data_IF_867562009994
#
_entry.id   IF_867562009994
#
_cell.length_a   1.000
_cell.length_b   1.000
_cell.length_c   1.000
_cell.angle_alpha   90.00
_cell.angle_beta   90.00
_cell.angle_gamma   90.00
#
_symmetry.space_group_name_H-M   'P 1'
#
loop_
_entity.id
_entity.type
_entity.pdbx_description
1 polymer ?
#
# COMPACT_ATOMS: atom_id res chain seq x y z
N UNK A 1 3.92 13.57 1.18
CA UNK A 1 3.53 12.50 2.23
C UNK A 1 3.75 13.11 3.92
N UNK A 2 5.02 13.12 4.39
CA UNK A 2 5.53 13.77 5.45
C UNK A 2 5.66 15.28 5.87
N UNK A 3 5.23 15.85 4.62
CA UNK A 3 4.77 17.32 5.05
C UNK A 3 3.59 17.86 5.06
N UNK A 4 2.47 16.77 4.87
CA UNK A 4 1.40 16.94 5.08
C UNK A 4 0.23 15.93 6.08
N UNK A 5 1.16 15.35 7.02
CA UNK A 5 0.90 14.63 8.06
C UNK A 5 0.78 15.04 9.13
N UNK A 6 -0.43 15.86 9.73
CA UNK A 6 -0.57 16.47 10.78
C UNK A 6 0.39 15.73 12.48
N UNK A 7 0.76 14.50 12.46
CA UNK A 7 1.63 14.31 13.68
C UNK A 7 2.86 15.14 13.70
N UNK A 8 3.26 14.82 14.67
CA UNK A 8 5.00 15.93 15.49
C UNK A 8 5.93 14.80 14.77
N UNK A 9 5.45 13.63 14.74
CA UNK A 9 6.75 12.54 14.08
C UNK A 9 7.39 12.86 12.88
N UNK A 10 6.47 13.56 11.87
CA UNK A 10 6.60 13.67 10.35
C UNK A 10 7.55 14.65 10.69
N UNK A 11 7.46 15.88 11.02
CA UNK A 11 7.92 16.79 11.08
C UNK A 11 9.69 16.33 11.17
N UNK A 12 9.82 15.96 12.59
CA UNK A 12 11.22 14.99 12.34
C UNK A 12 11.66 13.68 11.82
N UNK A 13 10.98 13.31 10.92
CA UNK A 13 11.14 12.13 10.07
C UNK A 13 11.79 13.13 8.66
N UNK A 14 11.04 14.38 8.63
CA UNK A 14 11.30 15.00 7.07
C UNK A 14 12.38 15.27 7.29
N UNK A 15 12.80 16.34 8.74
CA UNK A 15 14.16 16.48 9.07
C UNK A 15 15.57 15.90 8.65
N UNK A 16 15.26 14.33 9.10
CA UNK A 16 15.98 13.49 9.41
C UNK A 16 16.21 13.10 7.35
N UNK A 17 15.16 12.83 7.22
CA UNK A 17 15.39 12.51 5.46
C UNK A 17 15.67 13.30 4.46
N UNK A 18 15.63 14.91 4.79
CA UNK A 18 16.29 16.10 3.84
C UNK A 18 17.84 15.79 4.32
N UNK A 19 17.99 15.73 5.77
CA UNK A 19 19.80 15.31 6.11
C UNK A 19 20.22 14.06 5.18
N UNK A 20 19.78 13.01 5.49
CA UNK A 20 19.46 12.17 4.58
C UNK A 20 20.19 12.09 3.32
N UNK A 21 19.26 12.76 2.16
CA UNK A 21 19.77 13.24 1.16
C UNK A 21 20.77 13.97 1.03
N UNK A 22 20.56 15.32 1.43
CA UNK A 22 21.88 15.96 1.28
C UNK A 22 23.23 15.29 1.93
N UNK A 23 23.29 14.57 2.92
CA UNK A 23 24.59 13.55 3.16
C UNK A 23 25.13 12.86 1.58
N UNK A 24 23.85 12.36 1.15
CA UNK A 24 24.01 11.20 0.39
C UNK A 24 24.79 11.84 -1.28
N UNK A 25 24.02 12.66 -1.36
CA UNK A 25 24.86 13.88 -2.57
C UNK A 25 26.49 14.87 -2.20
N UNK A 26 26.40 15.22 -1.22
CA UNK A 26 27.68 15.59 -0.85
C UNK A 26 28.98 14.61 -0.50
N UNK A 27 28.33 13.49 0.20
CA UNK A 27 29.96 12.81 0.84
C UNK A 27 29.56 11.29 -0.18
N UNK A 28 28.49 11.23 -1.04
CA UNK A 28 28.81 10.03 -2.03
C UNK A 28 28.34 10.09 -3.58
N UNK A 29 28.06 11.25 -3.90
CA UNK A 29 28.03 12.05 -5.13
C UNK A 29 27.01 11.21 -6.17
N UNK A 30 25.87 10.72 -5.01
CA UNK A 30 24.56 10.39 -5.59
C UNK A 30 23.34 11.34 -6.47
N UNK A 31 22.82 10.73 -6.90
CA UNK A 31 21.99 11.57 -7.43
C UNK A 31 20.67 11.39 -6.52
N UNK A 32 19.67 12.10 -6.14
CA UNK A 32 18.99 12.63 -5.10
C UNK A 32 17.26 11.39 -5.97
N UNK A 33 17.60 11.68 -6.87
CA UNK A 33 16.10 11.09 -8.16
C UNK A 33 16.57 9.56 -7.74
N UNK A 34 17.58 9.02 -7.43
CA UNK A 34 17.11 7.37 -7.83
C UNK A 34 17.72 6.80 -6.15
N UNK A 35 17.37 7.71 -5.31
CA UNK A 35 17.71 6.85 -3.38
C UNK A 35 16.28 6.54 -3.31
N UNK A 36 16.20 5.28 -2.44
CA UNK A 36 14.87 4.82 -2.12
C UNK A 36 15.29 4.55 -1.04
N UNK A 37 14.62 4.56 0.31
CA UNK A 37 14.81 4.15 1.63
C UNK A 37 14.76 2.47 1.81
N UNK A 38 15.95 2.22 2.61
CA UNK A 38 16.38 0.78 2.23
C UNK A 38 15.20 0.57 3.85
N UNK A 39 15.61 0.93 4.41
CA UNK A 39 15.51 0.73 6.19
C UNK A 39 15.00 1.93 7.30
N UNK A 40 13.82 2.45 7.80
CA UNK A 40 13.86 3.05 8.41
C UNK A 40 13.22 2.67 9.83
N UNK A 41 14.27 2.92 11.14
CA UNK A 41 14.37 2.49 12.10
C UNK A 41 14.13 3.31 13.39
N UNK A 42 13.13 3.13 14.10
CA UNK A 42 13.57 4.58 15.13
C UNK A 42 13.64 3.41 16.57
N UNK A 43 15.24 3.41 17.47
CA UNK A 43 15.37 2.72 18.63
C UNK A 43 15.60 3.19 19.45
N UNK A 44 15.43 2.96 20.86
CA UNK A 44 15.27 3.35 21.84
C UNK A 44 16.84 4.69 22.66
N UNK A 45 16.18 5.64 23.36
CA UNK A 45 17.27 6.29 24.10
C UNK A 45 17.69 6.63 25.11
N UNK A 46 18.50 7.36 25.49
CA UNK A 46 18.36 7.22 27.04
C UNK A 46 16.64 8.23 27.76
N UNK A 47 16.81 7.25 28.65
CA UNK A 47 14.93 7.76 28.90
C UNK A 47 15.06 8.53 31.05
N UNK A 48 14.76 9.71 31.23
CA UNK A 48 15.34 10.59 31.89
C UNK A 48 13.95 10.16 33.22
N UNK A 49 14.23 10.09 34.46
CA UNK A 49 12.99 9.81 35.03
C UNK A 49 12.60 11.27 36.10
N UNK A 50 11.52 11.60 36.24
CA UNK A 50 11.22 13.02 36.65
C UNK A 50 9.68 12.48 37.68
N UNK A 51 10.01 12.42 38.79
CA UNK A 51 9.55 12.23 40.29
C UNK A 51 7.69 13.65 40.10
N UNK A 52 6.87 12.60 40.20
CA UNK A 52 5.46 13.15 40.02
C UNK A 52 5.09 13.18 41.64
N UNK A 53 4.79 14.48 42.62
CA UNK A 53 4.02 14.01 43.43
C UNK A 53 2.19 13.60 43.25
N UNK A 54 2.07 12.70 44.83
CA UNK A 54 0.61 12.31 44.00
C UNK A 54 -0.09 12.54 45.87
N UNK A 55 -1.24 12.29 45.98
CA UNK A 55 -2.14 12.37 46.65
C UNK A 55 -1.47 11.38 48.56
N UNK A 56 -1.57 11.52 49.67
CA UNK A 56 -1.48 10.96 50.72
C UNK A 56 0.53 11.37 51.08
N UNK A 57 1.13 12.25 50.36
CA UNK A 57 2.76 11.74 50.62
C UNK A 57 3.16 10.90 49.80
N UNK A 58 2.80 10.39 48.35
CA UNK A 58 3.28 9.72 47.76
C UNK A 58 3.66 10.06 47.17
N UNK A 59 4.35 9.42 45.93
CA UNK A 59 5.07 9.79 44.47
C UNK A 59 5.52 8.88 43.56
N UNK A 60 4.68 9.10 42.34
CA UNK A 60 4.90 8.04 40.73
C UNK A 60 6.06 8.90 40.32
N UNK A 61 6.78 7.54 39.01
CA UNK A 61 7.91 8.61 38.16
C UNK A 61 6.89 8.49 36.76
N UNK A 62 6.98 9.64 36.51
CA UNK A 62 7.18 10.01 35.43
C UNK A 62 8.66 9.40 34.46
N UNK A 63 8.62 8.15 33.31
CA UNK A 63 9.63 8.82 32.14
C UNK A 63 9.67 9.58 31.23
N UNK A 64 10.52 10.15 31.05
CA UNK A 64 10.39 10.91 29.73
C UNK A 64 11.41 9.93 28.64
N UNK A 65 10.97 9.37 27.82
CA UNK A 65 11.75 8.49 26.78
C UNK A 65 11.96 9.56 25.71
N UNK A 66 13.11 8.81 25.31
CA UNK A 66 13.86 9.67 24.23
C UNK A 66 14.31 8.44 23.29
N UNK A 67 14.55 9.11 21.52
CA UNK A 67 14.66 8.10 20.31
C UNK A 67 15.69 8.39 19.77
N UNK A 68 16.65 7.58 19.06
CA UNK A 68 17.05 7.24 17.48
C UNK A 68 16.55 6.96 16.55
N UNK A 69 16.67 8.40 15.59
CA UNK A 69 15.85 8.00 14.16
C UNK A 69 17.07 7.68 13.78
N UNK A 70 16.94 6.56 12.78
CA UNK A 70 18.05 5.94 11.52
C UNK A 70 17.24 5.69 10.45
N UNK A 71 17.86 6.05 9.59
CA UNK A 71 17.56 6.18 7.79
C UNK A 71 18.50 5.69 6.90
N UNK A 72 18.02 4.67 6.26
CA UNK A 72 19.08 3.68 5.52
C UNK A 72 18.68 4.15 3.95
N UNK A 73 19.52 5.22 3.18
CA UNK A 73 19.07 5.50 1.75
C UNK A 73 19.83 4.29 0.75
N UNK A 74 19.72 3.73 0.08
CA UNK A 74 20.06 2.76 -1.52
C UNK A 74 19.79 3.22 -2.74
N UNK A 75 20.53 3.43 -3.77
CA UNK A 75 20.66 3.47 -5.46
C UNK A 75 20.08 1.92 -5.41
N UNK A 76 20.78 0.52 -5.09
CA UNK A 76 20.39 -0.68 -6.13
C UNK A 76 18.74 -1.15 -6.17
N UNK A 77 17.62 -0.54 -5.94
CA UNK A 77 16.43 -0.70 -6.28
C UNK A 77 15.56 -0.35 -7.19
N UNK A 78 15.45 -1.15 -8.35
CA UNK A 78 15.21 -0.65 -9.20
C UNK A 78 13.32 -0.10 -8.72
N UNK A 79 13.12 0.98 -9.79
CA UNK A 79 11.70 1.47 -8.62
C UNK A 79 10.69 1.03 -9.85
N UNK A 80 9.73 0.35 -9.53
CA UNK A 80 8.22 -0.20 -10.37
C UNK A 80 7.51 0.96 -10.22
N UNK A 81 7.33 2.04 -10.96
CA UNK A 81 6.63 2.22 -11.29
C UNK A 81 5.15 2.06 -11.61
N UNK A 82 4.10 2.74 -11.40
CA UNK A 82 2.35 2.13 -11.55
C UNK A 82 2.38 1.59 -12.48
N UNK A 83 2.56 2.55 -13.74
CA UNK A 83 2.38 1.96 -14.74
C UNK A 83 3.12 0.81 -15.58
N UNK A 84 4.38 0.25 -14.98
CA UNK A 84 5.02 -1.13 -14.95
C UNK A 84 4.18 -1.96 -14.65
N UNK A 85 3.89 -1.43 -13.38
CA UNK A 85 2.99 -2.53 -12.45
C UNK A 85 1.89 -2.72 -13.13
N UNK A 86 0.99 -1.96 -13.89
CA UNK A 86 -0.22 -1.83 -14.61
C UNK A 86 -0.14 -2.51 -16.27
N UNK A 87 1.14 -2.44 -16.43
CA UNK A 87 1.07 -3.49 -17.89
C UNK A 87 1.98 -4.61 -17.66
N UNK A 88 1.96 -4.72 -16.07
CA UNK A 88 2.32 -6.52 -16.26
C UNK A 88 0.89 -7.05 -15.89
N UNK A 89 0.32 -6.11 -15.03
CA UNK A 89 -0.88 -7.15 -14.73
C UNK A 89 -1.81 -7.02 -15.64
N UNK A 90 -1.51 -6.38 -16.93
CA UNK A 90 -2.11 -6.67 -18.57
C UNK A 90 -2.30 -7.06 -19.03
N UNK A 91 -0.79 -7.42 -18.67
CA UNK A 91 0.29 -8.86 -20.00
C UNK A 91 -0.01 -10.42 -19.57
N UNK A 92 -0.07 -10.12 -17.65
CA UNK A 92 -0.66 -11.59 -17.48
C UNK A 92 -2.16 -11.60 -17.34
N UNK A 93 -3.02 -10.59 -17.56
CA UNK A 93 -4.68 -10.81 -17.78
C UNK A 93 -4.71 -11.34 -19.38
N UNK A 94 -3.92 -10.97 -19.96
CA UNK A 94 -3.97 -11.42 -21.24
C UNK A 94 -3.22 -12.79 -21.85
N UNK A 95 -2.25 -13.01 -20.83
CA UNK A 95 -2.14 -14.54 -20.92
C UNK A 95 -2.58 -15.76 -20.11
N UNK A 96 -3.37 -15.02 -19.40
CA UNK A 96 -4.39 -16.24 -18.36
C UNK A 96 -5.09 -16.77 -19.00
N UNK A 97 -4.95 -18.05 -19.56
CA UNK A 97 -5.78 -18.92 -20.24
C UNK A 97 -7.66 -18.78 -19.91
N UNK A 98 -8.03 -17.53 -21.02
CA UNK A 98 -9.68 -17.81 -20.79
C UNK A 98 -10.46 -18.08 -19.89
N UNK A 99 -10.72 -18.14 -18.65
CA UNK A 99 -11.87 -18.86 -18.42
C UNK A 99 -12.14 -20.20 -18.64
N UNK A 100 -11.30 -21.32 -18.82
CA UNK A 100 -11.88 -22.45 -19.57
C UNK A 100 -13.31 -22.53 -18.50
N UNK A 101 -13.89 -22.71 -19.27
CA UNK A 101 -15.34 -23.42 -19.09
C UNK A 101 -15.31 -24.53 -18.31
N UNK A 102 -16.30 -24.17 -17.30
CA UNK A 102 -16.48 -26.22 -16.83
C UNK A 102 -16.87 -27.05 -17.55
N UNK A 103 -15.62 -28.20 -18.06
CA UNK A 103 -16.40 -29.52 -18.72
C UNK A 103 -17.09 -30.02 -17.88
N UNK A 104 -17.58 -30.83 -18.44
CA UNK A 104 -18.45 -32.30 -18.01
C UNK A 104 -16.96 -32.80 -17.72
N UNK A 105 -17.78 -34.32 -16.65
CA UNK A 105 -16.76 -35.77 -16.84
C UNK A 105 -15.95 -36.12 -18.13
N UNK A 106 -17.22 -36.19 -19.01
CA UNK A 106 -16.78 -36.93 -20.04
C UNK A 106 -16.26 -35.95 -21.39
N UNK A 107 -15.54 -34.81 -20.95
CA UNK A 107 -15.07 -33.57 -21.67
C UNK A 107 -15.66 -33.17 -23.39
N UNK A 108 -16.68 -32.67 -22.17
CA UNK A 108 -17.46 -31.85 -23.34
C UNK A 108 -17.35 -30.15 -22.75
N UNK A 109 -17.57 -29.35 -23.13
CA UNK A 109 -17.60 -28.25 -23.17
C UNK A 109 -18.97 -27.80 -22.60
N UNK A 110 -19.19 -27.43 -21.37
CA UNK A 110 -20.09 -26.97 -20.75
C UNK A 110 -21.19 -25.83 -21.15
N UNK A 111 -20.80 -25.48 -22.54
CA UNK A 111 -21.98 -24.89 -23.94
C UNK A 111 -21.24 -24.76 -24.92
N UNK A 112 -22.14 -25.84 -25.81
CA UNK A 112 -21.89 -25.74 -27.36
C UNK A 112 -23.68 -24.84 -27.68
N UNK A 113 -24.84 -25.34 -26.98
CA UNK A 113 -26.02 -24.82 -27.37
C UNK A 113 -26.15 -23.22 -26.54
N UNK A 114 -26.46 -22.72 -27.57
CA UNK A 114 -27.29 -21.28 -26.97
C UNK A 114 -28.43 -21.74 -25.88
N UNK A 115 -28.39 -21.59 -24.72
CA UNK A 115 -28.92 -22.15 -23.61
C UNK A 115 -30.55 -20.89 -23.84
N UNK A 116 -30.06 -19.97 -24.19
CA UNK A 116 -31.38 -19.19 -24.55
C UNK A 116 -31.55 -18.72 -26.15
N UNK A 117 -32.33 -19.11 -26.76
CA UNK A 117 -32.84 -18.46 -27.87
C UNK A 117 -33.63 -17.20 -27.46
N UNK A 118 -32.82 -16.10 -28.55
CA UNK A 118 -33.49 -14.53 -28.37
C UNK A 118 -34.99 -14.80 -28.68
N UNK A 119 -35.33 -15.80 -29.22
CA UNK A 119 -36.82 -15.79 -29.67
C UNK A 119 -38.26 -16.89 -28.61
N UNK A 120 -37.28 -17.45 -27.98
CA UNK A 120 -37.97 -18.46 -26.83
C UNK A 120 -39.09 -17.85 -26.14
N UNK A 121 -40.75 -18.09 -26.39
CA UNK A 121 -41.79 -17.96 -26.34
C UNK A 121 -41.65 -17.45 -24.70
N UNK A 122 -41.41 -18.31 -23.92
CA UNK A 122 -41.35 -18.47 -22.48
C UNK A 122 -40.49 -17.26 -22.04
N UNK A 123 -39.44 -16.66 -22.34
CA UNK A 123 -38.80 -15.31 -22.11
C UNK A 123 -39.65 -14.01 -21.83
N UNK A 124 -40.92 -14.09 -22.32
CA UNK A 124 -42.36 -13.09 -22.14
C UNK A 124 -42.28 -13.21 -20.30
N UNK A 125 -42.35 -14.50 -19.72
CA UNK A 125 -43.22 -15.14 -18.46
C UNK A 125 -41.94 -14.94 -17.51
N UNK A 126 -40.54 -13.90 -17.96
CA UNK A 126 -39.80 -13.76 -16.48
C UNK A 126 -39.83 -12.02 -16.90
N UNK A 127 -39.91 -11.95 -15.28
CA UNK A 127 -39.78 -10.55 -14.40
C UNK A 127 -38.38 -10.39 -14.33
N UNK A 128 -38.14 -9.70 -15.37
CA UNK A 128 -36.32 -8.63 -15.31
C UNK A 128 -36.22 -8.20 -14.23
N UNK A 129 -35.65 -8.26 -13.41
CA UNK A 129 -35.41 -6.90 -12.10
C UNK A 129 -34.68 -5.87 -12.74
N UNK A 130 -35.54 -5.05 -12.61
CA UNK A 130 -34.99 -3.54 -13.87
C UNK A 130 -33.39 -3.36 -12.11
N UNK A 131 -32.02 -3.61 -13.26
CA UNK A 131 -31.27 -2.61 -12.66
C UNK A 131 -31.47 -1.42 -12.58
N UNK A 132 -31.68 0.02 -11.85
CA UNK A 132 -31.70 1.05 -12.16
C UNK A 132 -30.63 1.82 -12.55
N UNK A 133 -30.54 2.25 -13.92
CA UNK A 133 -29.78 3.06 -14.07
C UNK A 133 -29.75 4.63 -14.26
N UNK A 134 -29.41 5.01 -12.73
CA UNK A 134 -29.43 6.70 -12.71
C UNK A 134 -28.23 7.11 -12.86
N UNK A 135 -27.98 7.39 -14.17
CA UNK A 135 -27.25 8.67 -14.90
C UNK A 135 -27.68 10.06 -14.87
N UNK A 136 -27.44 11.11 -14.12
CA UNK A 136 -27.84 12.08 -14.19
C UNK A 136 -27.08 12.81 -12.75
#
# INVERSE_FOLDING_TARGET
ILAFTPKKAAFLINKTLKSAIANAENNANLKADGLVVKEAVVGEGPTFKRMTPRARGSGSRILKRTSHIRIVLTDDVAIETRETKKAKRDQEKKGGGGRHHPVSPWGQLAKGFKTRSKRKPSDRFILERKRANKKG
#
